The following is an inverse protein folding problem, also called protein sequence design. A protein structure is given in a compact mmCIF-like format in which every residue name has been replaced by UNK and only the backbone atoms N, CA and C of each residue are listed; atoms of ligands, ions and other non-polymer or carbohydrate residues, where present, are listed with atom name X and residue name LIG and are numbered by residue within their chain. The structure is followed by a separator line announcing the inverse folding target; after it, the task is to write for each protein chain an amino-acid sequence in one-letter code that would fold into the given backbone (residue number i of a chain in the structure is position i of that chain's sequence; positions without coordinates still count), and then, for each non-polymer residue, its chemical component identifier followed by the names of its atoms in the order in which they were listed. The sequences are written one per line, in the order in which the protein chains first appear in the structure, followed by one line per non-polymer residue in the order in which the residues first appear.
data_IF_720833431404
#
_entry.id   IF_720833431404
#
_cell.length_a   1.000
_cell.length_b   1.000
_cell.length_c   1.000
_cell.angle_alpha   90.00
_cell.angle_beta   90.00
_cell.angle_gamma   90.00
#
_symmetry.space_group_name_H-M   'P 1'
#
loop_
_entity.id
_entity.type
_entity.pdbx_description
1 polymer ?
#
# COMPACT_ATOMS: atom_id res chain seq x y z
N UNK A 1 -22.79 7.37 -2.95
CA UNK A 1 -21.21 6.27 -2.76
C UNK A 1 -21.11 5.34 -2.79
N UNK A 2 -20.87 4.76 -4.05
CA UNK A 2 -20.79 3.21 -4.66
C UNK A 2 -19.07 2.57 -3.58
N UNK A 3 -19.24 1.81 -3.18
CA UNK A 3 -17.99 1.24 -2.18
C UNK A 3 -18.05 -0.38 -2.33
N UNK A 4 -16.99 -0.99 -2.47
CA UNK A 4 -17.47 -1.98 -2.54
C UNK A 4 -15.37 -2.89 -2.34
N UNK A 5 -15.86 -3.64 -1.33
CA UNK A 5 -14.34 -4.65 -0.67
C UNK A 5 -14.66 -5.73 -1.11
N UNK A 6 -12.89 -6.00 -2.09
CA UNK A 6 -12.55 -7.68 -2.12
C UNK A 6 -11.79 -8.40 -1.66
N UNK A 7 -11.84 -9.17 -1.47
CA UNK A 7 -10.56 -9.87 -1.08
C UNK A 7 -10.13 -10.57 -3.01
N UNK A 8 -8.91 -10.97 -2.76
CA UNK A 8 -7.83 -11.08 -3.67
C UNK A 8 -6.53 -12.46 -3.64
N UNK A 9 -6.80 -13.25 -3.90
CA UNK A 9 -5.33 -14.00 -3.95
C UNK A 9 -4.55 -13.73 -4.96
N UNK A 10 -3.08 -14.49 -4.23
CA UNK A 10 -2.20 -14.08 -4.87
C UNK A 10 -0.98 -15.36 -4.24
N UNK A 11 -0.81 -15.72 -5.52
CA UNK A 11 0.20 -17.39 -5.26
C UNK A 11 1.39 -17.20 -4.77
N UNK A 12 1.96 -18.20 -4.11
CA UNK A 12 3.05 -17.58 -2.93
C UNK A 12 2.53 -16.65 -2.30
N UNK A 13 1.89 -15.68 -2.12
CA UNK A 13 2.05 -14.09 -1.27
C UNK A 13 0.74 -14.43 -0.18
N UNK A 14 -0.46 -14.79 -0.49
CA UNK A 14 -1.64 -15.13 0.27
C UNK A 14 -2.76 -14.23 -0.27
N UNK A 15 -3.69 -13.69 0.71
CA UNK A 15 -4.84 -13.12 0.66
C UNK A 15 -4.65 -11.49 0.88
N UNK A 16 -5.28 -10.78 0.07
CA UNK A 16 -5.25 -8.92 0.43
C UNK A 16 -6.12 -8.73 0.01
N UNK A 17 -6.53 -7.53 0.79
CA UNK A 17 -7.83 -7.10 0.83
C UNK A 17 -7.55 -5.55 0.01
N UNK A 18 -8.86 -5.06 -0.98
CA UNK A 18 -8.87 -3.97 -1.55
C UNK A 18 -10.29 -3.26 -0.98
N UNK A 19 -10.33 -1.78 -0.88
CA UNK A 19 -11.76 -0.80 -1.08
C UNK A 19 -11.47 0.11 -1.78
N UNK A 20 -12.54 -0.12 -2.86
CA UNK A 20 -12.69 0.99 -3.91
C UNK A 20 -13.73 2.04 -3.29
N UNK A 21 -13.99 3.08 -3.62
CA UNK A 21 -15.11 3.79 -3.35
C UNK A 21 -14.67 4.87 -4.76
N UNK A 22 -15.73 5.35 -5.07
CA UNK A 22 -16.27 6.06 -6.26
C UNK A 22 -15.25 6.45 -7.46
N UNK A 23 -14.20 4.88 -7.85
CA UNK A 23 -13.51 4.93 -8.95
C UNK A 23 -12.00 4.98 -8.33
N UNK A 24 -11.89 5.19 -6.78
CA UNK A 24 -10.79 5.54 -6.14
C UNK A 24 -10.47 3.85 -5.38
N UNK A 25 -9.44 3.46 -5.20
CA UNK A 25 -8.39 3.02 -4.02
C UNK A 25 -8.59 3.63 -3.02
N UNK A 26 -9.32 3.22 -1.91
CA UNK A 26 -9.03 4.18 -0.71
C UNK A 26 -8.42 3.47 0.47
N UNK A 27 -8.23 2.09 0.33
CA UNK A 27 -7.82 1.39 1.44
C UNK A 27 -7.15 0.14 0.60
N UNK A 28 -6.09 -0.66 1.17
CA UNK A 28 -5.78 -1.56 0.45
C UNK A 28 -4.53 -2.48 1.90
N UNK A 29 -4.66 -3.75 1.43
CA UNK A 29 -3.75 -4.63 2.50
C UNK A 29 -3.23 -5.49 1.41
N UNK A 30 -1.62 -5.50 1.55
CA UNK A 30 -0.95 -6.57 0.83
C UNK A 30 -0.97 -8.10 1.21
N UNK A 31 -0.69 -9.05 0.41
CA UNK A 31 -1.35 -10.43 0.22
C UNK A 31 -0.74 -11.05 1.66
N UNK A 32 -1.12 -11.40 2.25
CA UNK A 32 -0.86 -12.22 3.44
C UNK A 32 -1.07 -13.90 3.66
N UNK A 33 -0.15 -14.69 4.23
CA UNK A 33 -0.48 -16.71 4.17
C UNK A 33 -1.22 -16.60 5.31
N UNK A 34 -2.25 -16.98 5.08
CA UNK A 34 -3.60 -17.08 6.44
C UNK A 34 -3.06 -18.32 7.08
N UNK A 35 -1.76 -18.90 7.01
CA UNK A 35 -1.21 -20.25 7.70
C UNK A 35 -1.01 -20.10 8.92
N UNK A 36 -1.98 -20.34 10.02
CA UNK A 36 -1.54 -20.48 11.42
C UNK A 36 -1.79 -19.54 11.97
N UNK A 37 -2.15 -18.23 11.65
CA UNK A 37 -2.01 -17.04 12.86
C UNK A 37 -3.97 -16.30 12.58
N UNK A 38 -4.49 -16.61 14.32
CA UNK A 38 -6.09 -16.83 14.36
C UNK A 38 -6.03 -15.35 14.44
N UNK A 39 -6.07 -13.95 12.92
CA UNK A 39 -6.44 -13.09 13.39
C UNK A 39 -8.01 -13.33 12.89
N UNK A 40 -9.16 -12.90 13.97
CA UNK A 40 -10.48 -13.12 14.46
C UNK A 40 -10.52 -12.70 12.94
N UNK A 41 -11.72 -12.59 12.36
CA UNK A 41 -12.25 -12.22 10.65
C UNK A 41 -12.90 -10.65 11.17
N UNK A 42 -13.32 -10.93 12.89
CA UNK A 42 -13.97 -9.72 13.67
C UNK A 42 -13.00 -8.43 13.93
N UNK A 43 -11.92 -8.80 13.79
CA UNK A 43 -10.81 -7.52 13.83
C UNK A 43 -10.21 -7.26 12.68
N UNK A 44 -10.97 -7.32 11.86
CA UNK A 44 -11.10 -6.20 10.72
C UNK A 44 -10.41 -4.56 11.36
N UNK A 45 -9.63 -3.78 10.70
CA UNK A 45 -9.31 -2.92 11.64
C UNK A 45 -10.25 -2.04 11.28
N UNK A 46 -10.76 -1.30 12.22
CA UNK A 46 -11.94 -0.51 11.74
C UNK A 46 -11.84 0.44 11.05
N UNK A 47 -11.75 1.20 10.37
CA UNK A 47 -10.92 2.06 9.51
C UNK A 47 -11.77 3.43 10.78
N UNK A 48 -10.55 4.23 11.08
CA UNK A 48 -11.60 5.54 11.19
C UNK A 48 -11.56 6.40 10.23
N UNK A 49 -13.11 6.57 10.08
CA UNK A 49 -13.84 7.04 9.09
C UNK A 49 -14.48 6.54 7.80
N UNK A 50 -14.14 5.25 7.76
CA UNK A 50 -15.37 4.51 6.90
C UNK A 50 -15.99 3.85 8.28
N UNK A 51 -17.87 3.96 8.15
CA UNK A 51 -18.53 2.71 8.55
C UNK A 51 -18.35 1.96 8.76
N UNK A 52 -19.38 1.18 9.42
CA UNK A 52 -19.01 -0.68 9.15
C UNK A 52 -19.32 -0.43 7.65
N UNK A 53 -18.33 -1.09 6.68
CA UNK A 53 -18.28 -1.17 5.25
C UNK A 53 -19.74 -2.49 5.22
N UNK A 54 -20.84 -1.95 4.75
CA UNK A 54 -21.92 -3.08 4.58
C UNK A 54 -21.63 -3.44 2.71
N UNK A 55 -21.42 -4.63 2.70
CA UNK A 55 -21.72 -5.53 1.55
C UNK A 55 -22.77 -4.58 0.73
N UNK A 56 -22.96 -3.78 0.07
CA UNK A 56 -23.85 -3.37 -0.98
C UNK A 56 -23.11 -3.82 -2.19
N UNK A 57 -24.30 -4.24 -3.21
CA UNK A 57 -23.79 -4.80 -4.29
C UNK A 57 -23.11 -3.99 -5.50
N UNK A 58 -21.73 -4.05 -5.45
CA UNK A 58 -21.13 -2.66 -6.58
C UNK A 58 -22.49 -2.44 -7.68
N UNK A 59 -22.29 -1.29 -8.21
CA UNK A 59 -22.80 -0.98 -9.65
C UNK A 59 -21.72 -1.81 -10.57
N UNK A 60 -21.91 -2.06 -12.14
CA UNK A 60 -21.18 -2.76 -12.82
C UNK A 60 -20.17 -1.93 -13.36
N UNK A 61 -19.98 -0.23 -13.11
CA UNK A 61 -18.86 0.61 -13.43
C UNK A 61 -17.91 0.08 -12.57
N UNK A 62 -17.99 0.12 -10.96
CA UNK A 62 -17.28 -0.80 -9.99
C UNK A 62 -16.33 -1.88 -10.00
N UNK A 63 -17.22 -2.67 -11.08
CA UNK A 63 -16.56 -3.72 -11.01
C UNK A 63 -15.84 -4.02 -11.92
N UNK A 64 -15.67 -3.12 -13.21
CA UNK A 64 -14.39 -3.11 -14.09
C UNK A 64 -13.41 -2.45 -13.52
N UNK A 65 -13.30 -1.51 -12.80
CA UNK A 65 -12.17 -0.89 -12.08
C UNK A 65 -11.45 -1.85 -10.99
N UNK A 66 -12.55 -2.65 -10.17
CA UNK A 66 -11.79 -2.97 -9.20
C UNK A 66 -11.15 -4.61 -10.09
N UNK A 67 -11.71 -5.20 -10.85
CA UNK A 67 -11.46 -6.12 -11.48
C UNK A 67 -9.72 -5.25 -12.62
N UNK A 68 -9.55 -4.47 -12.98
CA UNK A 68 -8.60 -4.31 -13.65
C UNK A 68 -7.58 -3.87 -12.34
N UNK A 69 -8.10 -3.45 -11.00
CA UNK A 69 -6.91 -3.15 -9.98
C UNK A 69 -6.15 -4.26 -9.61
N UNK A 70 -6.96 -5.39 -9.56
CA UNK A 70 -7.00 -6.57 -8.82
C UNK A 70 -5.91 -7.07 -10.05
N UNK A 71 -6.07 -7.31 -11.34
CA UNK A 71 -5.32 -7.63 -12.23
C UNK A 71 -3.79 -7.14 -12.77
N UNK A 72 -3.43 -5.46 -11.99
CA UNK A 72 -2.23 -5.03 -11.55
C UNK A 72 -1.60 -5.86 -10.80
N UNK A 73 -2.35 -5.83 -9.97
CA UNK A 73 -1.99 -6.38 -8.30
C UNK A 73 -1.33 -7.59 -8.58
N UNK A 74 -1.72 -8.89 -9.47
CA UNK A 74 -1.34 -10.00 -9.31
C UNK A 74 0.10 -9.88 -10.39
N UNK A 75 -0.08 -8.72 -11.50
CA UNK A 75 1.14 -8.45 -12.92
C UNK A 75 2.07 -8.46 -11.49
N UNK A 76 2.10 -7.00 -11.00
CA UNK A 76 3.20 -6.72 -9.79
C UNK A 76 3.63 -8.03 -9.51
N UNK A 77 3.02 -8.27 -8.42
CA UNK A 77 3.28 -10.12 -7.56
C UNK A 77 3.96 -11.10 -8.22
N UNK A 78 3.52 -11.21 -9.38
CA UNK A 78 4.40 -12.29 -10.70
C UNK A 78 5.82 -11.55 -10.87
N UNK A 79 6.22 -10.51 -10.67
CA UNK A 79 7.17 -10.04 -10.98
C UNK A 79 7.63 -9.30 -12.64
N UNK A 80 6.15 -9.11 -13.26
CA UNK A 80 5.49 -8.57 -14.30
C UNK A 80 5.49 -6.83 -14.21
N UNK A 81 5.90 -6.00 -15.45
CA UNK A 81 5.60 -4.75 -15.07
C UNK A 81 4.21 -4.44 -14.66
N UNK A 82 3.89 -3.32 -13.72
CA UNK A 82 2.78 -3.09 -13.62
C UNK A 82 2.69 -1.61 -13.57
N UNK A 83 1.29 -1.26 -13.71
CA UNK A 83 0.72 0.22 -13.53
C UNK A 83 0.12 0.58 -12.68
N UNK A 84 0.64 0.46 -10.80
CA UNK A 84 -0.08 0.24 -9.82
C UNK A 84 0.21 2.21 -9.17
N UNK A 85 1.36 2.68 -9.46
CA UNK A 85 1.55 3.72 -9.35
C UNK A 85 0.67 5.02 -10.54
N UNK A 86 0.29 4.53 -11.48
CA UNK A 86 -0.67 5.38 -12.30
C UNK A 86 -2.83 4.84 -11.50
N UNK A 87 -2.60 4.44 -11.01
CA UNK A 87 -3.89 3.46 -10.40
C UNK A 87 -4.60 4.76 -9.86
N UNK A 88 -5.83 5.09 -9.75
CA UNK A 88 -6.59 6.08 -9.31
C UNK A 88 -6.46 5.81 -7.14
N UNK A 89 -6.05 6.74 -6.51
CA UNK A 89 -6.24 6.49 -4.91
C UNK A 89 -6.83 7.73 -4.01
N UNK A 90 -6.94 7.74 -3.33
CA UNK A 90 -7.89 8.88 -2.56
C UNK A 90 -6.35 9.00 -1.79
N UNK A 91 -5.91 10.18 -2.00
CA UNK A 91 -5.08 10.86 -1.28
C UNK A 91 -5.22 11.87 -0.47
N UNK A 92 -6.20 12.31 -0.02
CA UNK A 92 -6.82 13.05 1.20
C UNK A 92 -6.18 12.30 2.39
N UNK A 93 -5.15 13.28 2.60
CA UNK A 93 -4.45 13.61 4.20
C UNK A 93 -4.76 14.65 4.90
N UNK A 94 -4.34 14.33 6.24
CA UNK A 94 -5.12 15.52 7.25
C UNK A 94 -4.10 16.69 7.02
N UNK A 95 -2.71 16.47 6.92
CA UNK A 95 -1.73 17.71 6.51
C UNK A 95 -1.35 17.50 4.91
N UNK A 96 -0.75 19.15 4.77
CA UNK A 96 0.06 19.07 3.47
C UNK A 96 1.37 18.11 3.23
N UNK A 97 1.96 17.92 4.01
CA UNK A 97 3.21 17.22 4.39
C UNK A 97 3.11 15.48 4.34
N UNK A 98 1.64 15.39 4.79
CA UNK A 98 1.37 13.87 4.64
C UNK A 98 1.22 13.29 3.08
N UNK A 99 0.27 14.34 2.33
CA UNK A 99 0.16 14.65 1.22
C UNK A 99 1.10 14.69 0.25
N UNK A 100 1.71 15.65 0.78
CA UNK A 100 3.02 15.49 -0.37
C UNK A 100 3.92 14.14 0.10
N UNK A 101 4.41 13.61 1.26
CA UNK A 101 5.08 12.18 1.36
C UNK A 101 4.18 11.39 0.37
N UNK A 102 3.33 11.11 0.28
CA UNK A 102 2.27 10.12 -0.17
C UNK A 102 2.78 10.51 -2.12
N UNK A 103 2.32 11.82 -2.24
CA UNK A 103 2.65 12.06 -4.09
C UNK A 103 3.97 11.79 -4.01
N UNK A 104 4.83 12.49 -3.30
CA UNK A 104 6.47 12.33 -3.62
C UNK A 104 6.70 10.34 -4.06
N UNK A 105 6.42 9.70 -2.82
CA UNK A 105 6.46 7.77 -2.80
C UNK A 105 5.82 7.15 -3.80
N UNK A 106 4.90 7.99 -4.58
CA UNK A 106 4.44 7.37 -5.77
C UNK A 106 5.12 7.70 -7.31
N UNK A 107 6.24 8.26 -7.18
CA UNK A 107 6.92 8.83 -7.89
C UNK A 107 8.17 7.79 -7.91
N UNK A 108 8.51 7.06 -6.67
CA UNK A 108 9.54 6.57 -6.60
C UNK A 108 9.48 5.32 -7.51
N UNK A 109 10.46 5.21 -8.79
CA UNK A 109 10.44 4.16 -9.18
C UNK A 109 10.55 2.23 -8.72
N UNK A 110 9.99 1.47 -9.31
CA UNK A 110 10.46 0.15 -8.80
C UNK A 110 11.57 -0.38 -8.87
N UNK A 111 12.32 -0.58 -7.61
CA UNK A 111 13.75 -1.23 -7.48
C UNK A 111 14.63 0.07 -7.02
N UNK A 112 14.46 1.06 -6.80
CA UNK A 112 14.71 2.36 -6.33
C UNK A 112 14.44 2.93 -4.71
N UNK A 113 15.21 3.47 -3.93
CA UNK A 113 15.00 3.32 -2.80
C UNK A 113 14.75 4.64 -2.20
N UNK A 114 14.24 5.38 -0.88
CA UNK A 114 14.85 6.61 -0.67
C UNK A 114 14.54 6.29 1.36
N UNK A 115 15.40 7.47 1.57
CA UNK A 115 15.08 7.42 3.19
C UNK A 115 14.18 7.82 3.72
N UNK A 116 13.97 7.71 4.94
CA UNK A 116 13.06 8.16 5.74
C UNK A 116 13.14 9.79 5.72
N UNK A 117 14.22 10.45 5.79
CA UNK A 117 15.09 12.05 5.64
C UNK A 117 14.91 12.75 4.39
N UNK A 118 14.85 12.06 3.16
CA UNK A 118 14.76 12.29 1.75
C UNK A 118 12.86 11.65 1.39
N UNK A 119 12.40 11.04 2.32
CA UNK A 119 10.67 11.43 2.00
C UNK A 119 10.47 12.39 2.96
N UNK A 120 10.84 12.83 4.11
CA UNK A 120 10.73 13.92 4.47
C UNK A 120 10.37 15.26 3.82
N UNK A 121 11.92 15.49 3.38
CA UNK A 121 12.47 16.76 2.64
C UNK A 121 11.54 16.73 1.29
N UNK A 122 11.46 15.55 0.37
CA UNK A 122 10.15 15.09 -0.75
C UNK A 122 8.86 16.16 -0.29
N UNK A 123 8.42 15.58 1.05
CA UNK A 123 7.20 16.19 1.53
C UNK A 123 7.23 17.17 1.95
N UNK A 124 8.02 18.39 1.76
CA UNK A 124 7.48 19.68 2.11
C UNK A 124 8.70 20.10 3.42
N UNK A 125 9.27 19.00 4.54
CA UNK A 125 9.66 18.91 5.80
C UNK A 125 10.89 18.59 5.56
N UNK A 126 12.05 19.24 5.20
CA UNK A 126 13.53 18.39 5.58
C UNK A 126 13.67 18.37 7.39
N UNK A 127 14.33 17.44 7.77
CA UNK A 127 14.32 16.97 9.15
C UNK A 127 13.17 16.49 9.93
N UNK A 128 11.95 16.17 9.23
CA UNK A 128 11.09 15.35 9.06
C UNK A 128 11.05 14.08 9.54
N UNK A 129 11.97 13.16 9.65
CA UNK A 129 12.36 12.37 9.18
C UNK A 129 11.39 10.91 9.93
N UNK A 130 11.18 11.32 11.05
CA UNK A 130 9.72 10.56 12.53
C UNK A 130 8.77 11.14 11.84
N UNK A 131 8.50 11.84 11.21
CA UNK A 131 7.30 12.42 10.82
C UNK A 131 6.76 11.59 9.56
N UNK A 132 7.74 11.50 8.78
CA UNK A 132 7.58 10.26 7.08
C UNK A 132 8.02 8.72 7.80
N UNK A 133 8.22 8.79 9.09
CA UNK A 133 8.18 7.30 9.46
C UNK A 133 6.60 6.86 9.51
N UNK A 134 6.51 7.72 10.96
CA UNK A 134 4.80 7.77 11.01
C UNK A 134 3.41 7.52 9.94
N UNK A 135 3.95 8.18 9.29
CA UNK A 135 3.39 8.46 7.84
C UNK A 135 3.16 6.75 7.06
N UNK A 136 4.21 6.30 7.01
CA UNK A 136 4.64 4.98 6.66
C UNK A 136 4.25 4.00 7.02
N UNK A 137 4.42 4.12 8.38
CA UNK A 137 3.10 2.82 9.81
C UNK A 137 1.77 3.40 9.37
N UNK A 138 1.13 4.25 9.27
CA UNK A 138 -0.07 4.63 8.96
C UNK A 138 -0.67 4.47 7.47
N UNK A 139 0.46 4.53 6.70
CA UNK A 139 -0.26 4.13 5.49
C UNK A 139 -1.33 2.94 5.09
N UNK A 140 -2.40 3.81 5.02
CA UNK A 140 -3.31 2.86 4.43
C UNK A 140 -3.34 2.21 2.47
N UNK A 141 -2.56 2.55 2.09
CA UNK A 141 -2.81 2.38 0.17
C UNK A 141 -1.65 1.33 0.22
N UNK A 142 -0.74 0.66 0.29
CA UNK A 142 -0.03 -0.08 0.48
C UNK A 142 0.37 -0.81 -0.94
N UNK A 143 1.61 -0.94 -1.02
CA UNK A 143 2.01 -0.54 -2.98
C UNK A 143 1.11 0.40 -3.79
N UNK A 144 0.16 0.89 -3.69
CA UNK A 144 -0.01 2.06 -4.37
C UNK A 144 0.75 3.12 -4.09
N UNK A 145 0.91 3.65 -2.60
CA UNK A 145 1.60 4.55 -2.33
C UNK A 145 2.98 3.46 -1.59
N UNK A 146 4.36 3.24 -2.01
CA UNK A 146 4.84 2.26 -1.82
C UNK A 146 5.58 2.57 -0.56
N UNK A 147 5.18 2.31 0.41
CA UNK A 147 6.18 2.62 1.86
C UNK A 147 7.54 1.56 1.93
N UNK A 148 6.95 0.16 1.26
CA UNK A 148 8.56 -0.20 1.27
C UNK A 148 9.48 -0.22 0.94
N UNK A 149 9.75 1.05 -0.39
CA UNK A 149 10.37 1.65 -0.69
C UNK A 149 11.13 2.83 0.23
N UNK A 150 10.63 2.96 1.43
CA UNK A 150 11.55 4.14 2.68
C UNK A 150 12.18 3.09 3.04
N UNK A 151 13.73 3.35 3.66
CA UNK A 151 15.28 2.73 3.85
C UNK A 151 15.00 3.55 5.55
N UNK A 152 15.67 2.93 6.14
CA UNK A 152 16.61 3.97 6.86
C UNK A 152 17.91 4.17 6.52
N UNK A 153 19.08 5.02 7.20
CA UNK A 153 20.10 5.66 6.69
C UNK A 153 20.92 4.38 6.50
N UNK A 154 21.06 3.01 7.01
CA UNK A 154 22.07 2.06 7.37
C UNK A 154 21.11 0.99 7.09
N UNK A 155 20.19 0.82 7.23
CA UNK A 155 18.96 -0.49 7.37
C UNK A 155 17.49 -0.24 6.60
N UNK A 156 16.86 -1.83 6.10
CA UNK A 156 16.06 -1.38 5.75
C UNK A 156 14.64 -0.72 6.50
N UNK A 157 14.73 -0.41 7.49
CA UNK A 157 13.96 0.11 8.50
C UNK A 157 12.64 -1.08 8.94
N UNK A 158 11.27 -0.22 9.28
CA UNK A 158 10.24 -1.25 9.07
C UNK A 158 9.63 -1.42 8.30
N UNK A 159 8.38 -2.62 8.50
CA UNK A 159 7.96 -2.66 7.83
C UNK A 159 6.18 -3.32 8.43
N UNK A 160 5.38 -2.36 9.20
CA UNK A 160 3.92 -2.62 9.68
C UNK A 160 3.67 -4.05 10.81
N UNK A 161 2.91 -4.21 10.50
CA UNK A 161 2.41 -5.77 10.95
C UNK A 161 3.55 -6.84 10.36
N UNK A 162 3.29 -6.91 8.69
CA UNK A 162 4.05 -7.15 7.95
C UNK A 162 5.58 -7.81 8.04
N UNK A 163 6.10 -7.31 8.67
CA UNK A 163 8.04 -7.05 9.19
C UNK A 163 8.60 -6.70 8.38
N UNK A 164 9.83 -7.03 8.18
CA UNK A 164 11.23 -6.30 7.19
C UNK A 164 11.24 -7.48 6.38
N UNK A 165 11.01 -9.05 6.76
CA UNK A 165 11.15 -9.89 5.55
C UNK A 165 10.20 -10.03 4.66
N UNK A 166 8.57 -9.58 5.04
CA UNK A 166 8.19 -9.10 3.86
C UNK A 166 8.57 -8.08 2.93
N UNK A 167 8.96 -7.16 3.82
CA UNK A 167 9.33 -5.31 3.23
C UNK A 167 10.73 -6.10 2.11
N UNK A 168 11.70 -6.54 2.59
CA UNK A 168 12.58 -7.20 1.81
C UNK A 168 12.25 -7.89 0.59
N UNK A 169 11.66 -8.69 0.48
CA UNK A 169 10.58 -9.43 -0.14
C UNK A 169 9.94 -8.95 -1.55
N UNK A 170 9.58 -7.57 -0.81
CA UNK A 170 8.66 -6.90 -2.18
C UNK A 170 10.05 -6.06 -2.97
N UNK A 171 11.03 -6.03 -2.30
CA UNK A 171 12.19 -5.06 -2.61
C UNK A 171 13.15 -5.84 -3.60
N UNK A 172 12.80 -7.15 -3.30
CA UNK A 172 13.60 -8.26 -3.90
C UNK A 172 12.99 -8.41 -5.42
N UNK A 173 11.37 -8.07 -5.67
CA UNK A 173 10.93 -8.53 -6.74
C UNK A 173 10.61 -7.84 -7.75
N UNK A 174 11.14 -6.30 -7.19
CA UNK A 174 11.51 -5.03 -7.57
C UNK A 174 12.62 -4.76 -8.36
N UNK A 175 13.71 -5.87 -7.93
CA UNK A 175 15.12 -5.69 -8.33
C UNK A 175 15.86 -4.86 -7.60
N UNK A 176 15.86 -4.42 -6.29
CA UNK A 176 16.23 -3.90 -5.67
C UNK A 176 17.75 -4.38 -4.77
N UNK A 177 19.02 -4.22 -5.26
CA UNK A 177 20.34 -5.17 -5.01
C UNK A 177 20.32 -4.96 -3.44
N UNK A 178 19.84 -4.09 -2.90
CA UNK A 178 19.88 -4.01 -1.32
C UNK A 178 19.35 -4.98 -0.27
N UNK A 179 18.12 -5.44 -1.04
CA UNK A 179 17.20 -6.62 -0.75
C UNK A 179 18.30 -8.32 -0.68
N UNK A 180 19.18 -8.60 -1.07
CA UNK A 180 19.59 -9.61 -1.54
C UNK A 180 20.75 -10.07 -0.16
#
# INVERSE_FOLDING_TARGET
MAVAQVSYEVEGWGTGELVVADGLVVWHESPWPRAGTSKDPSQSPTHPGLGPVVSRRSSQASSGFVAEVIQELRRYFAGGPSALDEVPVDLEYETPFLRGCAEALRRVPPGEVVTYGELAALGGAPNAARAAGSFCARNRLGLFVPCHRVVGAGDLGSYGSLGVAYKRRLLALEGYPGAL
#
